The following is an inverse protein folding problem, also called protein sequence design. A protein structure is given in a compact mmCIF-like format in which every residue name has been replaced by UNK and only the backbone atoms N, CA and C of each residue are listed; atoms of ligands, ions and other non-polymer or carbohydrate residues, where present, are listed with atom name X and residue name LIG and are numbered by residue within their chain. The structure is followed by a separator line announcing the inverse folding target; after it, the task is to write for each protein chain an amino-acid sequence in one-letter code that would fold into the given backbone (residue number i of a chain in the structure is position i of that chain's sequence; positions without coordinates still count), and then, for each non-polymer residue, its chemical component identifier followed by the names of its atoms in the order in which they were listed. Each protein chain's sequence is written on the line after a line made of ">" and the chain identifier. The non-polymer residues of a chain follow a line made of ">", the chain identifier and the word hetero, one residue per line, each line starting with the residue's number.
data_IF_248486809796
#
_entry.id   IF_248486809796
#
_cell.length_a   1.000
_cell.length_b   1.000
_cell.length_c   1.000
_cell.angle_alpha   90.00
_cell.angle_beta   90.00
_cell.angle_gamma   90.00
#
_symmetry.space_group_name_H-M   'P 1'
#
loop_
_entity.id
_entity.type
_entity.pdbx_description
1 polymer ?
#
# COMPACT_ATOMS: atom_id res chain seq x y z
N UNK A 1 -35.14 4.60 -24.25
CA UNK A 1 -34.22 5.00 -23.05
C UNK A 1 -32.68 3.63 -23.35
N UNK A 2 -31.63 4.61 -23.75
CA UNK A 2 -30.45 3.46 -23.74
C UNK A 2 -30.25 3.62 -21.96
N UNK A 3 -30.18 2.21 -21.52
CA UNK A 3 -29.60 2.06 -20.24
C UNK A 3 -27.97 1.82 -20.70
N UNK A 4 -27.27 3.32 -20.07
CA UNK A 4 -25.97 3.23 -20.70
C UNK A 4 -25.10 1.69 -19.51
N UNK A 5 -24.57 1.25 -20.88
CA UNK A 5 -24.18 -0.15 -20.28
C UNK A 5 -23.15 0.06 -19.05
N UNK A 6 -23.50 -0.59 -17.60
CA UNK A 6 -23.39 -0.45 -16.97
C UNK A 6 -22.06 -1.33 -16.26
N UNK A 7 -21.03 -1.56 -16.89
CA UNK A 7 -19.83 -2.31 -16.93
C UNK A 7 -19.66 -2.93 -15.31
N UNK A 8 -20.50 -3.78 -14.72
CA UNK A 8 -20.04 -3.80 -13.68
C UNK A 8 -18.80 -4.76 -13.72
N UNK A 9 -17.41 -4.40 -13.05
CA UNK A 9 -16.46 -5.63 -12.78
C UNK A 9 -16.66 -5.31 -10.82
N UNK A 10 -16.03 -6.94 -10.75
CA UNK A 10 -15.51 -7.52 -9.55
C UNK A 10 -13.95 -7.09 -9.23
N UNK A 11 -13.91 -6.16 -8.47
CA UNK A 11 -12.72 -5.72 -7.72
C UNK A 11 -12.08 -6.27 -6.33
N UNK A 12 -10.98 -6.49 -6.02
CA UNK A 12 -10.88 -6.90 -4.85
C UNK A 12 -9.99 -5.97 -4.53
N UNK A 13 -10.83 -5.29 -2.68
CA UNK A 13 -9.89 -4.23 -2.51
C UNK A 13 -9.11 -4.54 -0.93
N UNK A 14 -7.76 -4.89 -1.19
CA UNK A 14 -6.89 -4.82 0.27
C UNK A 14 -6.66 -3.54 1.18
N UNK A 15 -7.06 -3.39 2.00
CA UNK A 15 -6.55 -1.78 3.26
C UNK A 15 -6.01 -2.86 4.60
N UNK A 16 -4.36 -2.64 4.91
CA UNK A 16 -3.60 -3.22 5.70
C UNK A 16 -3.09 -1.56 6.71
N UNK A 17 -3.07 -2.09 7.92
CA UNK A 17 -2.37 -0.66 8.61
C UNK A 17 -1.20 -1.83 9.74
N UNK A 18 -0.33 -0.75 10.14
CA UNK A 18 1.08 -1.39 11.28
C UNK A 18 0.58 -1.08 12.70
N UNK A 19 -0.09 -2.46 13.23
CA UNK A 19 -0.43 -2.66 14.61
C UNK A 19 0.82 -1.52 15.72
N UNK A 20 0.48 -0.93 16.80
CA UNK A 20 1.13 -0.31 17.47
C UNK A 20 2.31 0.73 16.64
N UNK A 21 1.78 0.79 15.57
CA UNK A 21 2.90 1.66 14.71
C UNK A 21 3.58 3.21 15.76
N UNK A 22 2.84 3.74 16.22
CA UNK A 22 3.36 5.07 17.11
C UNK A 22 4.31 4.59 18.45
N UNK A 23 4.26 3.29 19.09
CA UNK A 23 5.22 2.61 20.21
C UNK A 23 5.99 2.23 19.65
N UNK A 24 6.22 1.99 18.07
CA UNK A 24 7.27 0.95 17.94
C UNK A 24 8.69 2.29 17.23
N UNK A 25 7.51 3.13 16.49
CA UNK A 25 8.11 4.47 16.23
C UNK A 25 8.93 5.60 17.39
N UNK A 26 8.08 5.28 18.33
CA UNK A 26 8.81 5.91 19.43
C UNK A 26 10.28 5.25 20.31
N UNK A 27 9.97 3.65 19.50
CA UNK A 27 10.95 2.86 20.40
C UNK A 27 12.14 2.52 19.83
N UNK A 28 12.04 2.49 18.04
CA UNK A 28 13.02 2.51 16.89
C UNK A 28 12.47 2.82 15.60
N UNK A 29 12.66 4.09 15.62
CA UNK A 29 11.99 4.32 14.30
C UNK A 29 13.07 3.66 13.03
N UNK A 30 13.99 3.66 12.64
CA UNK A 30 15.12 3.26 12.04
C UNK A 30 14.23 1.23 11.99
N UNK A 31 14.25 0.59 12.69
CA UNK A 31 13.76 -0.42 12.76
C UNK A 31 12.51 -0.47 12.31
N UNK A 32 11.51 0.60 12.60
CA UNK A 32 10.10 0.41 12.13
C UNK A 32 9.75 0.98 10.53
N UNK A 33 10.84 1.16 10.25
CA UNK A 33 10.92 1.82 8.81
C UNK A 33 11.24 0.55 7.70
N UNK A 34 12.34 0.42 8.05
CA UNK A 34 12.90 -1.04 7.64
C UNK A 34 11.94 -2.04 7.86
N UNK A 35 11.08 -2.64 8.75
CA UNK A 35 10.19 -3.50 9.03
C UNK A 35 8.88 -2.59 7.78
N UNK A 36 8.55 -1.59 7.75
CA UNK A 36 7.16 -1.33 7.29
C UNK A 36 7.64 -0.98 5.60
N UNK A 37 8.86 -0.93 5.00
CA UNK A 37 9.37 -1.50 3.92
C UNK A 37 9.57 -2.55 3.06
N UNK A 38 10.26 -3.57 3.86
CA UNK A 38 10.12 -5.21 3.98
C UNK A 38 8.61 -5.43 3.97
N UNK A 39 7.45 -4.86 4.49
CA UNK A 39 6.39 -5.64 4.66
C UNK A 39 5.58 -5.11 3.17
N UNK A 40 5.68 -3.82 2.89
CA UNK A 40 5.39 -3.23 1.92
C UNK A 40 5.82 -3.51 0.62
N UNK A 41 7.29 -4.16 0.42
CA UNK A 41 8.18 -4.91 -0.70
C UNK A 41 6.76 -5.84 -0.96
N UNK A 42 6.96 -7.13 -0.03
CA UNK A 42 5.85 -8.69 -0.08
C UNK A 42 4.55 -8.16 -0.60
N UNK A 43 3.36 -6.96 0.01
CA UNK A 43 2.60 -6.32 -0.75
C UNK A 43 2.59 -6.51 -1.95
N UNK A 44 4.02 -5.08 -2.47
CA UNK A 44 4.03 -4.70 -4.04
C UNK A 44 4.35 -5.89 -5.07
N UNK A 45 4.72 -7.05 -4.28
CA UNK A 45 5.49 -7.99 -5.48
C UNK A 45 4.01 -8.73 -5.68
N UNK A 46 3.16 -9.05 -4.57
CA UNK A 46 1.85 -9.88 -4.39
C UNK A 46 0.89 -8.88 -5.49
N UNK A 47 0.78 -7.70 -5.13
CA UNK A 47 0.15 -6.63 -6.53
C UNK A 47 0.06 -6.69 -7.64
N UNK A 48 1.06 -6.41 -7.65
CA UNK A 48 2.21 -6.56 -9.12
C UNK A 48 1.77 -8.08 -10.12
N UNK A 49 2.13 -8.83 -9.93
CA UNK A 49 1.76 -10.34 -9.84
C UNK A 49 0.08 -10.42 -10.41
N UNK A 50 -0.87 -9.95 -9.36
CA UNK A 50 -2.30 -9.81 -9.85
C UNK A 50 -2.94 -8.65 -10.49
N UNK A 51 -0.99 -8.30 -11.41
CA UNK A 51 -2.15 -6.79 -11.92
C UNK A 51 -2.84 -5.79 -11.23
N UNK A 52 -3.28 -5.65 -9.75
CA UNK A 52 -3.53 -4.86 -8.89
C UNK A 52 -2.50 -3.83 -8.90
N UNK A 53 -3.74 -2.46 -8.46
CA UNK A 53 -2.64 -1.25 -8.10
C UNK A 53 -2.68 -1.00 -6.72
N UNK A 54 -1.45 -0.80 -6.22
CA UNK A 54 -1.48 0.07 -4.66
C UNK A 54 -1.37 1.44 -4.98
N UNK A 55 -2.16 1.80 -3.81
CA UNK A 55 -2.68 3.02 -3.27
C UNK A 55 -2.13 3.59 -1.51
N UNK A 56 -1.03 4.16 -1.77
CA UNK A 56 -0.99 4.33 -0.66
C UNK A 56 -1.23 5.97 -0.25
N UNK A 57 -1.68 5.44 1.21
CA UNK A 57 -1.96 6.56 1.81
C UNK A 57 -1.05 6.59 3.13
N UNK A 58 0.32 6.84 3.23
CA UNK A 58 1.32 7.04 3.91
C UNK A 58 1.70 8.37 3.93
N UNK A 59 1.44 9.32 5.07
CA UNK A 59 2.12 10.73 5.39
C UNK A 59 3.17 10.61 5.00
N UNK A 60 4.25 9.37 3.98
CA UNK A 60 5.73 9.31 4.13
C UNK A 60 5.69 9.42 2.16
N UNK A 61 5.30 10.44 2.04
CA UNK A 61 6.36 10.31 0.66
C UNK A 61 7.55 10.25 0.45
N UNK A 62 8.17 9.13 -0.42
CA UNK A 62 9.33 8.95 -0.78
C UNK A 62 9.59 9.73 -1.94
N UNK A 63 9.70 11.27 -1.66
CA UNK A 63 10.49 12.12 -2.51
C UNK A 63 12.41 11.20 -2.73
N UNK A 64 12.04 10.59 -4.29
CA UNK A 64 13.07 9.76 -4.30
C UNK A 64 12.99 9.31 -5.92
N UNK A 65 12.31 10.13 -6.87
CA UNK A 65 12.70 9.85 -8.09
C UNK A 65 14.23 9.44 -8.33
N UNK A 66 15.14 8.48 -9.10
CA UNK A 66 15.94 9.00 -9.61
C UNK A 66 15.73 9.44 -11.37
N UNK A 67 16.09 11.11 -11.45
CA UNK A 67 16.52 11.24 -12.94
C UNK A 67 17.80 10.79 -13.19
#
# INVERSE_FOLDING_TARGET
>A
MSVTDLKQRLTAILAADAAGYSRLMAADERATVAALDAARAVFRSKIEVNQGRVIDRSGRARSGSPR
#
